data_IF_733746702155
#
_entry.id   IF_733746702155
#
_cell.length_a   1.000
_cell.length_b   1.000
_cell.length_c   1.000
_cell.angle_alpha   90.00
_cell.angle_beta   90.00
_cell.angle_gamma   90.00
#
_symmetry.space_group_name_H-M   'P 1'
#
loop_
_entity.id
_entity.type
_entity.pdbx_description
1 polymer ?
#
# COMPACT_ATOMS: atom_id res chain seq x y z
N UNK A 1 -3.74 15.60 -7.72
CA UNK A 1 -3.05 16.64 -6.87
C UNK A 1 -3.99 17.21 -5.41
N UNK A 2 -4.40 17.37 -5.56
CA UNK A 2 -5.25 17.93 -4.34
C UNK A 2 -6.01 16.79 -3.11
N UNK A 3 -6.58 15.88 -3.69
CA UNK A 3 -6.87 14.57 -3.10
C UNK A 3 -5.70 14.32 -2.06
N UNK A 4 -4.58 14.05 -2.67
CA UNK A 4 -3.08 13.36 -2.00
C UNK A 4 -3.14 14.28 -0.92
N UNK A 5 -3.36 15.96 -0.25
CA UNK A 5 -2.70 16.70 0.51
C UNK A 5 -4.39 16.30 1.34
N UNK A 6 -5.19 16.57 0.92
CA UNK A 6 -6.49 16.57 1.56
C UNK A 6 -6.79 15.00 2.32
N UNK A 7 -6.44 13.97 2.25
CA UNK A 7 -6.55 12.75 2.64
C UNK A 7 -5.85 12.87 4.27
N UNK A 8 -7.31 12.89 4.69
CA UNK A 8 -7.30 12.03 6.50
C UNK A 8 -7.35 10.81 6.25
N UNK A 9 -6.39 10.52 7.32
CA UNK A 9 -6.76 8.79 7.65
C UNK A 9 -7.64 8.55 9.01
N UNK A 10 -8.65 8.06 8.52
CA UNK A 10 -9.57 7.54 9.85
C UNK A 10 -9.21 6.19 10.00
N UNK A 11 -10.17 5.72 11.12
CA UNK A 11 -10.08 4.53 11.34
C UNK A 11 -10.82 3.46 10.28
N UNK A 12 -11.95 3.48 9.23
CA UNK A 12 -11.76 3.15 8.36
C UNK A 12 -10.61 3.40 6.51
N UNK A 13 -9.95 3.94 6.96
CA UNK A 13 -9.06 4.54 6.06
C UNK A 13 -7.31 3.45 6.19
N UNK A 14 -7.21 3.71 7.80
CA UNK A 14 -6.00 2.88 8.12
C UNK A 14 -6.41 1.29 8.42
N UNK A 15 -7.38 0.58 8.44
CA UNK A 15 -7.93 -0.61 8.21
C UNK A 15 -7.95 -0.61 7.17
N UNK A 16 -8.04 -0.30 6.13
CA UNK A 16 -8.42 -0.69 4.57
C UNK A 16 -6.42 -0.58 3.60
N UNK A 17 -5.91 0.13 4.52
CA UNK A 17 -4.42 0.50 4.09
C UNK A 17 -3.66 -0.95 4.68
N UNK A 18 -3.86 -1.13 6.31
CA UNK A 18 -3.29 -1.94 6.57
C UNK A 18 -3.63 -3.76 5.93
N UNK A 19 -4.61 -3.99 5.79
CA UNK A 19 -5.39 -5.31 5.20
C UNK A 19 -4.77 -5.41 3.57
N UNK A 20 -4.71 -4.11 2.61
CA UNK A 20 -4.36 -4.30 1.78
C UNK A 20 -2.46 -4.38 1.64
N UNK A 21 -2.00 -4.02 2.73
CA UNK A 21 -0.41 -3.56 3.13
C UNK A 21 -0.04 -5.25 3.74
N UNK A 22 -0.97 -5.76 4.45
CA UNK A 22 -0.77 -7.21 4.93
C UNK A 22 -0.72 -8.46 4.08
N UNK A 23 -2.16 -8.15 3.48
CA UNK A 23 -2.21 -9.02 1.48
C UNK A 23 -0.64 -9.00 1.17
N UNK A 24 -0.29 -7.68 0.72
CA UNK A 24 0.83 -7.76 -0.30
C UNK A 24 2.24 -8.39 0.86
N UNK A 25 2.36 -7.92 2.07
CA UNK A 25 3.48 -8.57 2.18
C UNK A 25 3.40 -10.18 2.45
N UNK A 26 1.96 -10.95 2.86
CA UNK A 26 2.39 -12.44 2.77
C UNK A 26 2.51 -12.98 1.29
N UNK A 27 2.00 -12.27 0.05
CA UNK A 27 2.31 -12.13 -1.12
C UNK A 27 4.08 -12.27 -1.42
N UNK A 28 4.55 -11.36 -0.81
CA UNK A 28 5.99 -11.00 -1.00
C UNK A 28 6.64 -12.11 -0.48
N UNK A 29 5.86 -12.42 1.15
CA UNK A 29 7.10 -13.18 2.24
C UNK A 29 8.53 -12.50 2.43
N UNK A 30 7.99 -11.13 2.82
CA UNK A 30 8.52 -9.99 3.54
C UNK A 30 8.37 -10.00 5.21
N UNK A 31 8.84 -9.92 5.90
CA UNK A 31 9.20 -9.46 7.10
C UNK A 31 8.40 -8.31 7.23
N UNK A 32 7.52 -8.20 8.25
CA UNK A 32 7.07 -6.21 8.44
C UNK A 32 8.18 -5.30 8.92
N UNK A 33 9.62 -5.63 9.60
CA UNK A 33 10.71 -5.36 10.37
C UNK A 33 11.37 -5.02 9.55
N UNK A 34 11.62 -5.46 7.72
CA UNK A 34 12.39 -5.30 7.09
C UNK A 34 12.53 -4.05 6.03
N UNK A 35 13.35 -3.10 5.80
CA UNK A 35 13.48 -1.98 5.17
C UNK A 35 12.61 -2.12 3.68
N UNK A 36 12.27 -3.43 3.29
CA UNK A 36 11.29 -3.87 2.15
C UNK A 36 10.20 -3.31 2.65
N UNK A 37 9.63 -3.81 3.90
CA UNK A 37 8.57 -3.23 4.61
C UNK A 37 8.30 -1.99 4.60
N UNK A 38 9.13 -1.13 5.31
CA UNK A 38 9.36 0.19 5.26
C UNK A 38 8.69 1.06 3.95
N UNK A 39 9.35 0.88 3.02
CA UNK A 39 9.56 1.18 1.44
C UNK A 39 8.13 0.97 0.58
N UNK A 40 7.56 -0.12 1.26
CA UNK A 40 6.39 -0.56 0.75
C UNK A 40 5.21 0.08 1.41
N UNK A 41 5.28 0.31 2.92
CA UNK A 41 4.24 0.75 3.47
C UNK A 41 4.04 2.30 2.83
N UNK A 42 5.05 3.09 2.55
CA UNK A 42 5.34 4.38 2.23
C UNK A 42 4.44 4.03 0.97
N UNK A 43 4.72 3.74 0.23
CA UNK A 43 4.32 3.60 -1.42
C UNK A 43 2.57 2.85 -1.42
N UNK A 44 1.92 2.15 -0.32
CA UNK A 44 0.34 1.75 -0.11
C UNK A 44 -0.13 3.04 0.16
N UNK A 45 0.21 4.07 1.43
CA UNK A 45 -0.07 5.23 1.35
C UNK A 45 0.00 5.96 0.70
N UNK A 46 0.74 5.94 -0.52
CA UNK A 46 0.65 6.83 -1.38
C UNK A 46 -0.37 6.74 -2.30
N UNK A 47 -0.36 5.20 -2.93
CA UNK A 47 -1.45 5.03 -3.35
C UNK A 47 -2.75 5.55 -3.04
N UNK A 48 -3.17 5.20 -1.59
CA UNK A 48 -4.45 5.40 -1.51
C UNK A 48 -4.62 7.05 -1.42
N UNK A 49 -4.07 7.66 -1.30
CA UNK A 49 -4.12 9.34 -1.66
C UNK A 49 -4.21 9.33 -2.46
N UNK A 50 -3.94 8.75 -3.54
CA UNK A 50 -3.72 8.85 -5.20
C UNK A 50 -5.29 9.12 -5.69
N UNK A 51 -6.08 8.23 -4.26
CA UNK A 51 -7.79 8.11 -4.84
C UNK A 51 -7.55 6.46 -4.89
N UNK A 52 -6.80 5.51 -4.78
CA UNK A 52 -7.17 4.38 -4.36
C UNK A 52 -7.77 3.57 -3.32
N UNK A 53 -8.82 4.43 -2.61
CA UNK A 53 -9.20 4.74 -1.35
C UNK A 53 -10.51 3.45 -0.98
N UNK A 54 -10.29 2.29 -2.05
CA UNK A 54 -11.39 1.12 -1.52
C UNK A 54 -10.18 -0.09 -1.84
N UNK A 55 -10.45 -1.37 -0.84
CA UNK A 55 -9.65 -2.56 -0.93
C UNK A 55 -9.80 -3.07 -2.49
N UNK A 56 -10.68 -3.41 -3.21
CA UNK A 56 -10.29 -3.38 -5.07
C UNK A 56 -9.33 -2.57 -5.70
N UNK A 57 -9.71 -1.19 -5.61
CA UNK A 57 -8.82 -0.15 -6.42
C UNK A 57 -7.26 -0.45 -5.96
N UNK A 58 -7.46 -0.56 -4.39
CA UNK A 58 -5.66 -0.60 -4.01
C UNK A 58 -5.26 -1.70 -3.92
N UNK A 59 -5.94 -2.75 -4.64
CA UNK A 59 -5.07 -4.05 -4.89
C UNK A 59 -4.80 -4.31 -6.16
N UNK A 60 -5.79 -3.54 -6.79
CA UNK A 60 -4.93 -3.54 -8.41
C UNK A 60 -3.65 -2.54 -8.68
N UNK A 61 -3.82 -1.03 -7.96
CA UNK A 61 -2.84 -0.39 -8.01
C UNK A 61 -1.31 -1.43 -7.59
N UNK A 62 -1.79 -1.79 -6.21
CA UNK A 62 -0.47 -2.47 -5.87
C UNK A 62 0.04 -3.33 -6.88
N UNK A 63 -0.94 -4.34 -7.58
CA UNK A 63 -0.29 -5.52 -8.48
C UNK A 63 -0.04 -4.33 -9.91
N UNK A 64 -0.04 -3.46 -9.84
CA UNK A 64 -0.02 -2.71 -10.86
C UNK A 64 1.92 -1.95 -10.73
N UNK A 65 2.01 -1.66 -9.44
CA UNK A 65 2.91 -0.79 -9.16
C UNK A 65 4.10 -1.77 -9.27
N UNK A 66 5.15 -1.26 -10.44
CA UNK A 66 6.37 -1.44 -10.35
C UNK A 66 7.56 -1.89 -9.01
N UNK A 67 7.64 -0.43 -8.37
CA UNK A 67 8.57 -0.68 -7.25
C UNK A 67 7.77 -1.60 -6.67
N UNK A 68 6.76 -2.32 -6.13
CA UNK A 68 6.37 -3.12 -5.42
C UNK A 68 6.99 -4.62 -6.07
N UNK A 69 5.97 -4.56 -7.08
CA UNK A 69 6.55 -5.69 -7.92
C UNK A 69 8.12 -6.29 -8.00
N UNK A 70 9.18 -4.87 -8.10
CA UNK A 70 10.58 -4.87 -7.94
C UNK A 70 10.60 -6.13 -6.43
N UNK A 71 10.20 -5.24 -5.43
CA UNK A 71 10.20 -5.86 -3.69
C UNK A 71 10.34 -7.06 -3.88
N UNK A 72 9.21 -7.86 -4.61
CA UNK A 72 8.50 -9.04 -4.06
C UNK A 72 9.73 -10.08 -4.86
N UNK A 73 10.53 -9.44 -5.54
CA UNK A 73 11.58 -10.44 -6.49
C UNK A 73 13.11 -10.05 -5.90
N UNK A 74 13.06 -9.60 -5.06
CA UNK A 74 14.73 -9.13 -4.45
C UNK A 74 14.74 -10.10 -3.07
#
# INVERSE_FOLDING_TARGET
MKKFLETRFGPTELAIIDAAFAEWMKLANIERGSPEAELAAAIVINLFREGNDTMPAIRDAISAHRGLNDLRHS
#
